data_IF_132981159702
#
_entry.id   IF_132981159702
#
_cell.length_a   1.000
_cell.length_b   1.000
_cell.length_c   1.000
_cell.angle_alpha   90.00
_cell.angle_beta   90.00
_cell.angle_gamma   90.00
#
_symmetry.space_group_name_H-M   'P 1'
#
loop_
_entity.id
_entity.type
_entity.pdbx_description
1 polymer ?
#
# COMPACT_ATOMS: atom_id res chain seq x y z
N UNK A 1 -2.19 -0.79 -4.43
CA UNK A 1 -1.39 -2.27 -4.08
C UNK A 1 -0.60 -1.93 -3.24
N UNK A 2 -0.27 -3.33 -2.54
CA UNK A 2 1.67 -3.39 -1.98
C UNK A 2 2.34 -4.67 -2.30
N UNK A 3 3.17 -4.74 -2.45
CA UNK A 3 4.43 -5.75 -3.08
C UNK A 3 4.94 -6.81 -2.57
N UNK A 4 4.62 -7.32 -1.20
CA UNK A 4 5.10 -7.99 -0.42
C UNK A 4 4.27 -9.42 -0.88
N UNK A 5 5.31 -10.89 0.09
CA UNK A 5 4.56 -12.22 -0.61
C UNK A 5 3.02 -12.48 -0.45
N UNK A 6 2.49 -11.19 0.15
CA UNK A 6 0.81 -11.70 -0.03
C UNK A 6 0.14 -11.35 -1.26
N UNK A 7 0.72 -9.97 -1.40
CA UNK A 7 0.69 -9.50 -2.78
C UNK A 7 0.86 -10.36 -4.09
N UNK A 8 1.96 -10.85 -3.91
CA UNK A 8 2.31 -11.80 -5.10
C UNK A 8 1.53 -13.16 -5.27
N UNK A 9 1.08 -13.81 -4.10
CA UNK A 9 0.33 -14.68 -4.09
C UNK A 9 -1.20 -14.27 -4.59
N UNK A 10 -1.64 -13.22 -4.25
CA UNK A 10 -2.77 -12.87 -4.73
C UNK A 10 -2.61 -12.27 -6.27
N UNK A 11 -1.81 -11.87 -6.61
CA UNK A 11 -1.09 -11.35 -8.06
C UNK A 11 -1.40 -12.45 -9.11
N UNK A 12 -0.84 -13.94 -8.83
CA UNK A 12 -0.95 -15.17 -9.42
C UNK A 12 -2.10 -15.83 -8.98
N UNK A 13 -2.93 -16.20 -8.14
CA UNK A 13 -4.65 -16.18 -7.87
C UNK A 13 -4.82 -15.33 -9.07
N UNK A 14 -4.87 -14.12 -9.06
CA UNK A 14 -5.92 -13.33 -10.14
C UNK A 14 -5.68 -13.92 -11.24
N UNK A 15 -4.57 -13.89 -11.76
CA UNK A 15 -4.14 -14.59 -13.18
C UNK A 15 -4.83 -16.09 -13.61
N UNK A 16 -4.41 -16.87 -12.86
CA UNK A 16 -4.86 -18.16 -12.67
C UNK A 16 -6.56 -18.13 -12.62
N UNK A 17 -6.99 -17.84 -11.87
CA UNK A 17 -8.57 -17.84 -11.50
C UNK A 17 -9.64 -16.87 -11.94
N UNK A 18 -8.97 -15.30 -12.06
CA UNK A 18 -9.76 -14.43 -12.00
C UNK A 18 -9.97 -13.48 -13.13
N UNK A 19 -8.52 -14.11 -14.17
CA UNK A 19 -8.21 -13.12 -15.69
C UNK A 19 -9.66 -12.56 -16.46
N UNK A 20 -10.40 -13.41 -16.51
CA UNK A 20 -11.38 -13.21 -17.32
C UNK A 20 -12.87 -12.85 -16.53
N UNK A 21 -12.63 -12.87 -15.49
CA UNK A 21 -14.07 -11.90 -14.02
C UNK A 21 -13.76 -10.68 -14.05
N UNK A 22 -11.95 -10.39 -14.22
CA UNK A 22 -12.13 -8.69 -13.66
C UNK A 22 -12.28 -8.23 -15.00
N UNK A 23 -12.64 -7.27 -15.07
CA UNK A 23 -12.56 -5.83 -16.36
C UNK A 23 -11.13 -5.15 -15.69
N UNK A 24 -10.20 -5.53 -15.89
CA UNK A 24 -8.68 -4.84 -15.80
C UNK A 24 -8.70 -3.87 -16.78
N UNK A 25 -9.13 -3.38 -17.87
CA UNK A 25 -9.45 -2.52 -18.41
C UNK A 25 -9.92 -1.25 -18.02
N UNK A 26 -10.69 -1.35 -16.89
CA UNK A 26 -11.51 -0.36 -16.07
C UNK A 26 -10.62 -0.15 -14.64
N UNK A 27 -9.57 -0.74 -14.43
CA UNK A 27 -8.82 -0.63 -13.06
C UNK A 27 -7.53 0.65 -13.52
N UNK A 28 -7.66 1.29 -12.80
CA UNK A 28 -6.37 2.45 -12.62
C UNK A 28 -5.61 1.77 -10.92
N UNK A 29 -4.52 1.39 -11.20
CA UNK A 29 -3.51 0.97 -10.28
C UNK A 29 -2.73 1.94 -9.68
N UNK A 30 -2.45 2.19 -8.03
CA UNK A 30 -1.73 3.21 -7.49
C UNK A 30 -1.30 1.72 -6.50
N UNK A 31 0.00 2.69 -5.50
CA UNK A 31 1.14 1.98 -4.91
C UNK A 31 0.42 2.33 -3.06
N UNK A 32 0.22 1.65 -2.29
CA UNK A 32 0.20 2.35 -1.10
C UNK A 32 1.47 2.24 -0.24
N UNK A 33 2.57 1.77 -1.08
CA UNK A 33 4.16 2.28 -0.53
C UNK A 33 4.91 1.94 -1.56
N UNK A 34 6.19 2.12 -1.57
CA UNK A 34 7.27 1.98 -2.65
C UNK A 34 8.28 1.90 -1.63
N UNK A 35 9.08 1.08 -2.21
CA UNK A 35 10.63 1.30 -1.22
C UNK A 35 11.72 1.87 -2.37
N UNK A 36 12.41 2.95 -1.93
CA UNK A 36 13.21 4.40 -2.46
C UNK A 36 14.76 3.28 -3.89
N UNK A 37 14.20 2.95 -4.14
CA UNK A 37 14.89 1.65 -5.05
C UNK A 37 14.47 1.79 -6.38
N UNK A 38 15.78 1.84 -7.57
CA UNK A 38 15.03 1.32 -9.06
C UNK A 38 13.62 0.97 -9.21
N UNK A 39 13.19 1.16 -10.30
CA UNK A 39 12.06 0.29 -10.57
C UNK A 39 12.50 -1.73 -11.12
N UNK A 40 13.54 -1.40 -11.27
CA UNK A 40 14.29 -2.91 -12.02
C UNK A 40 14.69 -3.51 -10.13
N UNK A 41 15.03 -2.79 -9.05
CA UNK A 41 15.40 -3.59 -8.00
C UNK A 41 14.50 -4.60 -7.33
N UNK A 42 15.26 -5.56 -6.79
CA UNK A 42 14.18 -6.95 -6.59
C UNK A 42 13.44 -6.60 -5.24
N UNK A 43 13.54 -5.02 -4.47
CA UNK A 43 12.75 -4.79 -3.64
C UNK A 43 11.91 -3.94 -3.57
N UNK A 44 11.72 -3.66 -5.28
CA UNK A 44 10.94 -2.63 -6.02
C UNK A 44 9.37 -3.28 -6.05
N UNK A 45 8.43 -2.84 -5.22
CA UNK A 45 6.95 -3.15 -5.70
C UNK A 45 6.05 -3.50 -6.47
N UNK A 46 6.31 -1.84 -7.56
CA UNK A 46 6.29 -2.12 -8.65
C UNK A 46 6.83 -2.86 -9.85
N UNK A 47 7.84 -4.14 -9.17
CA UNK A 47 8.94 -4.60 -10.28
C UNK A 47 7.59 -6.19 -10.17
N UNK A 48 7.37 -6.61 -8.73
CA UNK A 48 6.81 -7.39 -9.10
C UNK A 48 5.42 -7.58 -9.44
N UNK A 49 4.85 -6.39 -9.36
CA UNK A 49 3.06 -6.17 -9.41
C UNK A 49 3.27 -6.03 -10.91
N UNK A 50 4.22 -5.70 -11.81
CA UNK A 50 4.84 -5.57 -13.36
C UNK A 50 5.06 -6.79 -13.76
N UNK A 51 6.07 -7.54 -13.43
CA UNK A 51 6.26 -8.87 -13.78
C UNK A 51 4.88 -10.13 -13.59
N UNK A 52 4.15 -9.81 -12.15
CA UNK A 52 3.11 -10.70 -11.90
C UNK A 52 1.82 -10.55 -12.13
N UNK A 53 1.61 -9.65 -12.70
CA UNK A 53 0.48 -8.98 -12.80
C UNK A 53 0.13 -8.02 -14.13
N UNK A 54 0.81 -7.15 -14.50
CA UNK A 54 0.51 -6.22 -15.43
C UNK A 54 1.05 -6.73 -16.82
N UNK A 55 2.36 -6.86 -17.06
CA UNK A 55 2.65 -7.82 -18.16
C UNK A 55 1.59 -8.88 -18.65
N UNK A 56 1.99 -10.07 -17.87
CA UNK A 56 1.25 -11.32 -18.02
C UNK A 56 -0.53 -11.00 -18.85
N UNK A 57 -1.12 -9.92 -17.94
CA UNK A 57 -2.74 -9.37 -18.37
C UNK A 57 -2.32 -7.77 -19.56
N UNK A 58 -1.58 -7.69 -19.97
CA UNK A 58 -1.42 -6.41 -21.30
C UNK A 58 -1.66 -5.21 -20.42
N UNK A 59 -1.67 -5.16 -19.07
CA UNK A 59 -2.38 -4.06 -18.62
C UNK A 59 -1.74 -2.48 -19.38
N UNK A 60 -2.68 -1.41 -20.16
CA UNK A 60 -1.68 -0.64 -20.49
C UNK A 60 -0.84 0.31 -19.68
N UNK A 61 0.09 0.92 -19.62
CA UNK A 61 1.00 1.89 -19.11
C UNK A 61 0.38 3.12 -18.54
N UNK A 62 -0.83 3.25 -18.92
CA UNK A 62 -1.64 4.29 -18.25
C UNK A 62 -2.36 4.34 -17.70
N UNK A 63 -2.38 2.81 -17.29
CA UNK A 63 -3.45 2.93 -15.92
C UNK A 63 -3.00 2.55 -15.18
N UNK A 64 -1.61 2.50 -14.58
CA UNK A 64 -0.12 2.07 -13.83
C UNK A 64 0.34 3.38 -13.27
N UNK A 65 -0.01 4.02 -12.31
CA UNK A 65 0.49 5.13 -11.48
C UNK A 65 1.39 4.64 -10.29
N UNK A 66 2.83 4.46 -11.11
CA UNK A 66 3.49 4.00 -9.50
C UNK A 66 4.49 5.68 -8.88
N UNK A 67 5.14 5.07 -8.09
CA UNK A 67 5.45 5.53 -7.55
C UNK A 67 7.23 5.51 -7.74
N UNK A 68 8.02 6.86 -8.29
CA UNK A 68 9.30 6.62 -8.63
C UNK A 68 10.26 6.57 -7.57
N UNK A 69 10.28 5.56 -6.84
CA UNK A 69 11.36 5.24 -5.67
C UNK A 69 12.82 5.47 -6.22
N UNK A 70 13.21 5.49 -7.29
CA UNK A 70 14.69 6.14 -7.56
C UNK A 70 15.07 7.42 -7.85
N UNK A 71 13.67 8.56 -7.53
CA UNK A 71 13.91 9.79 -7.29
C UNK A 71 14.28 10.26 -6.07
N UNK A 72 14.07 11.09 -5.78
CA UNK A 72 14.52 12.31 -4.47
C UNK A 72 12.86 12.02 -3.28
N UNK A 73 13.07 11.49 -2.30
CA UNK A 73 11.87 10.57 -1.77
C UNK A 73 11.28 11.64 -1.46
N UNK A 74 11.84 12.81 -0.54
CA UNK A 74 10.84 13.57 -0.47
C UNK A 74 10.31 14.45 -1.62
N UNK A 75 10.48 14.53 -2.66
CA UNK A 75 10.17 14.99 -3.78
C UNK A 75 8.97 14.38 -4.62
N UNK A 76 9.35 13.06 -4.48
CA UNK A 76 8.14 12.05 -4.87
C UNK A 76 7.26 12.31 -4.26
N UNK A 77 7.32 12.00 -3.06
CA UNK A 77 6.09 11.85 -1.69
C UNK A 77 5.12 12.89 -2.10
N UNK A 78 5.69 13.97 -2.02
CA UNK A 78 4.81 15.57 -2.91
C UNK A 78 4.08 15.36 -3.88
N UNK A 79 5.40 15.12 -4.84
CA UNK A 79 5.09 14.29 -6.40
C UNK A 79 3.43 13.60 -6.87
N UNK A 80 3.80 12.45 -6.13
CA UNK A 80 2.68 11.68 -5.68
C UNK A 80 1.63 11.90 -5.30
N UNK A 81 1.63 12.71 -4.23
CA UNK A 81 0.77 13.30 -3.18
C UNK A 81 -0.63 14.20 -4.14
N UNK A 82 0.15 14.62 -4.98
CA UNK A 82 -0.67 15.83 -6.24
C UNK A 82 -0.97 15.44 -6.85
N UNK A 83 -0.40 13.98 -7.56
CA UNK A 83 -0.73 13.30 -8.76
C UNK A 83 -2.47 12.45 -8.22
N UNK A 84 -1.90 11.95 -6.66
CA UNK A 84 -3.78 11.23 -6.14
C UNK A 84 -3.99 12.07 -6.04
N UNK A 85 -4.27 13.77 -5.68
CA UNK A 85 -4.95 14.40 -5.48
C UNK A 85 -5.79 14.82 -7.33
N UNK A 86 -5.36 14.80 -7.86
CA UNK A 86 -5.61 15.09 -9.41
C UNK A 86 -6.52 14.14 -10.14
N UNK A 87 -5.90 12.38 -9.75
CA UNK A 87 -6.51 11.84 -10.76
C UNK A 87 -7.98 11.05 -9.89
N UNK A 88 -8.08 11.61 -8.68
CA UNK A 88 -9.29 10.40 -7.66
C UNK A 88 -10.08 11.64 -7.19
N UNK A 89 -11.27 10.54 -7.43
CA UNK A 89 -12.21 11.92 -7.28
C UNK A 89 -12.23 12.63 -6.16
N UNK A 90 -12.35 13.13 -5.09
CA UNK A 90 -12.43 13.52 -4.04
C UNK A 90 -12.60 15.26 -3.48
N UNK A 91 -13.02 15.66 -2.42
CA UNK A 91 -13.24 16.66 -2.02
C UNK A 91 -11.78 17.28 -1.93
N UNK A 92 -11.30 18.15 -2.07
CA UNK A 92 -9.87 19.19 -2.25
C UNK A 92 -9.26 18.51 -1.32
N UNK A 93 -8.84 18.50 -0.39
CA UNK A 93 -7.97 17.50 1.16
C UNK A 93 -8.22 16.46 1.52
N UNK A 94 -8.76 15.41 0.69
CA UNK A 94 -8.61 14.03 0.93
C UNK A 94 -8.70 13.11 -0.61
N UNK A 95 -8.19 12.61 -0.95
CA UNK A 95 -8.58 12.12 -2.27
C UNK A 95 -9.29 10.63 -1.54
N UNK A 96 -9.95 10.02 -2.81
CA UNK A 96 -10.75 8.56 -2.49
C UNK A 96 -10.32 7.44 -3.34
N UNK A 97 -9.99 6.43 -2.51
CA UNK A 97 -9.80 5.34 -3.20
C UNK A 97 -11.09 4.37 -3.45
N UNK A 98 -11.12 3.84 -4.01
CA UNK A 98 -12.41 2.49 -4.32
C UNK A 98 -12.21 1.39 -3.58
N UNK A 99 -10.82 0.63 -3.66
CA UNK A 99 -10.15 -0.10 -2.69
C UNK A 99 -8.80 -0.21 -2.65
N UNK A 100 -8.47 -0.09 -0.99
CA UNK A 100 -7.16 -0.34 -1.18
C UNK A 100 -7.03 -1.61 -0.43
N UNK A 101 -5.50 -2.32 -0.80
CA UNK A 101 -5.27 -3.73 -0.63
C UNK A 101 -4.08 -3.75 0.65
N UNK A 102 -4.29 -4.17 1.88
CA UNK A 102 -2.87 -3.68 2.57
C UNK A 102 -2.41 -5.22 3.30
N UNK A 103 -1.20 -4.81 3.72
CA UNK A 103 -0.83 -6.07 4.40
C UNK A 103 -0.18 -5.88 5.75
N UNK A 104 -0.23 -7.10 6.63
CA UNK A 104 0.39 -6.34 8.21
C UNK A 104 1.97 -7.37 8.18
N UNK A 105 2.90 -6.20 8.90
CA UNK A 105 3.99 -6.40 8.67
C UNK A 105 4.04 -7.38 10.46
N UNK A 106 5.11 -8.32 10.54
CA UNK A 106 5.03 -9.18 11.91
C UNK A 106 5.37 -8.39 12.90
N UNK A 107 6.00 -7.10 12.76
CA UNK A 107 5.58 -5.93 13.97
C UNK A 107 4.60 -5.09 14.27
N UNK A 108 3.57 -5.65 13.23
CA UNK A 108 2.64 -4.90 13.16
C UNK A 108 2.08 -3.65 12.73
N UNK A 109 3.19 -2.96 11.54
CA UNK A 109 3.14 -1.98 10.35
C UNK A 109 1.88 -2.27 9.47
N UNK A 110 1.97 -1.40 8.82
CA UNK A 110 1.27 -1.49 7.48
C UNK A 110 1.29 -0.30 6.42
N UNK A 111 1.11 -0.73 4.99
CA UNK A 111 1.90 0.04 4.41
C UNK A 111 3.48 0.18 4.29
N UNK A 112 4.34 1.59 4.94
CA UNK A 112 5.34 1.45 5.46
C UNK A 112 5.27 2.64 6.61
N UNK A 113 4.07 2.43 7.42
CA UNK A 113 3.75 2.85 8.78
C UNK A 113 4.26 1.82 9.64
N UNK A 114 5.45 2.40 10.58
CA UNK A 114 5.61 1.70 11.80
C UNK A 114 5.38 1.84 12.94
N UNK A 115 5.08 0.82 13.85
CA UNK A 115 5.25 1.40 15.31
C UNK A 115 6.43 2.78 15.63
N UNK A 116 7.29 2.96 15.32
CA UNK A 116 8.22 3.84 15.82
C UNK A 116 7.91 5.38 14.64
N UNK A 117 6.87 5.43 13.56
CA UNK A 117 6.48 6.76 13.11
C UNK A 117 5.04 6.65 13.38
N UNK A 118 4.03 6.38 14.35
CA UNK A 118 2.48 6.65 14.47
C UNK A 118 2.08 7.73 14.07
N UNK A 119 2.95 8.82 14.05
CA UNK A 119 2.14 9.92 13.43
C UNK A 119 1.96 10.37 12.13
N UNK A 120 2.46 9.19 11.21
CA UNK A 120 2.05 9.18 9.84
C UNK A 120 0.04 8.50 9.95
N UNK A 121 0.24 8.03 10.80
CA UNK A 121 -1.35 7.12 10.87
C UNK A 121 -2.23 8.62 11.03
N UNK A 122 -2.38 10.09 11.46
CA UNK A 122 -2.80 11.14 11.54
C UNK A 122 -2.51 12.15 10.45
N UNK A 123 -1.24 11.74 10.11
CA UNK A 123 -0.43 12.71 9.19
C UNK A 123 -1.94 13.27 8.15
N UNK A 124 -1.78 14.45 8.02
CA UNK A 124 -3.06 15.16 6.83
C UNK A 124 -2.83 15.11 5.48
N UNK A 125 -0.98 14.83 4.82
CA UNK A 125 -0.86 14.62 3.23
C UNK A 125 -1.43 13.18 2.99
N UNK A 126 -0.99 13.04 1.64
CA UNK A 126 -1.44 11.69 1.22
C UNK A 126 -0.26 10.89 1.29
N UNK A 127 0.53 11.49 1.18
CA UNK A 127 2.13 9.77 0.93
C UNK A 127 2.87 11.42 1.73
N UNK A 128 3.81 10.01 2.43
CA UNK A 128 5.58 10.82 3.58
C UNK A 128 6.40 9.88 2.83
N UNK A 129 7.46 10.22 3.19
CA UNK A 129 8.88 9.70 3.24
C UNK A 129 8.68 8.72 4.88
N UNK A 130 9.02 7.74 4.82
CA UNK A 130 9.07 6.75 6.52
C UNK A 130 10.84 5.83 6.08
N UNK A 131 10.60 5.12 7.14
CA UNK A 131 12.38 4.70 6.96
C UNK A 131 11.86 3.51 8.03
N UNK A 132 12.17 1.85 7.14
CA UNK A 132 12.31 0.61 7.94
C UNK A 132 13.26 0.88 9.09
N UNK A 133 12.32 0.46 10.42
CA UNK A 133 13.64 0.50 11.60
C UNK A 133 14.54 -0.14 11.84
N UNK A 134 14.94 -1.10 11.40
CA UNK A 134 16.03 -2.06 11.43
C UNK A 134 17.26 -1.76 9.72
N UNK A 135 16.46 -1.66 8.38
CA UNK A 135 17.28 -1.31 7.61
C UNK A 135 17.88 -0.17 7.05
N UNK A 136 17.19 1.21 7.55
CA UNK A 136 17.38 2.26 7.24
C UNK A 136 16.73 2.28 5.80
N UNK A 137 16.46 1.99 5.31
CA UNK A 137 15.93 2.14 3.98
C UNK A 137 15.09 3.05 3.68
N UNK A 138 14.91 3.86 2.89
CA UNK A 138 13.61 4.88 2.81
C UNK A 138 12.45 4.20 2.04
N UNK A 139 11.43 5.02 2.35
CA UNK A 139 10.42 4.20 1.46
C UNK A 139 8.98 5.68 1.34
N UNK A 140 8.51 5.79 0.35
CA UNK A 140 7.47 6.15 0.29
C UNK A 140 5.85 5.49 0.50
N UNK A 141 5.25 6.04 1.70
CA UNK A 141 4.06 5.52 2.15
C UNK A 141 2.79 6.27 2.10
N UNK A 142 1.49 5.41 2.37
CA UNK A 142 0.33 6.31 2.13
C UNK A 142 0.39 6.68 3.47
N UNK A 143 -0.31 7.64 4.18
CA UNK A 143 -0.75 8.54 5.22
C UNK A 143 -1.98 7.47 5.64
N UNK A 144 -2.32 7.35 6.93
CA UNK A 144 -3.17 6.52 7.62
C UNK A 144 -4.96 7.59 7.62
N UNK A 145 -4.33 8.70 7.37
CA UNK A 145 -5.86 9.93 7.35
C UNK A 145 -6.43 9.14 5.64
N UNK A 146 -5.39 8.94 4.71
CA UNK A 146 -5.71 8.96 3.02
C UNK A 146 -6.24 7.06 3.07
N UNK A 147 -5.73 6.06 4.21
CA UNK A 147 -5.93 4.98 4.14
C UNK A 147 -6.93 4.57 4.13
N UNK A 148 -7.96 5.45 6.09
CA UNK A 148 -8.65 5.25 6.41
C UNK A 148 -10.08 6.04 5.05
N UNK A 149 -10.58 7.01 4.65
CA UNK A 149 -10.54 7.62 3.13
C UNK A 149 -11.36 6.48 2.39
N UNK A 150 -11.19 5.62 2.04
CA UNK A 150 -10.80 4.21 1.32
C UNK A 150 -12.32 3.89 1.60
N UNK A 151 -13.26 3.47 0.09
CA UNK A 151 -14.20 2.86 -0.27
C UNK A 151 -14.46 1.47 0.82
N UNK A 152 -13.23 0.55 0.38
CA UNK A 152 -12.99 -0.58 0.33
C UNK A 152 -11.57 -0.98 1.49
N UNK A 153 -11.52 -1.12 2.64
CA UNK A 153 -10.40 -1.75 2.90
C UNK A 153 -9.90 -3.34 2.73
N UNK A 154 -9.16 -4.10 2.27
CA UNK A 154 -9.05 -5.39 2.01
C UNK A 154 -7.55 -5.56 2.35
N UNK A 155 -8.03 -6.84 3.82
CA UNK A 155 -6.76 -7.00 4.51
C UNK A 155 -6.23 -8.22 4.51
N UNK A 156 -6.08 -8.78 3.27
CA UNK A 156 -5.41 -10.81 3.24
C UNK A 156 -4.39 -10.99 4.40
N UNK A 157 -4.63 -11.64 4.92
CA UNK A 157 -3.65 -12.59 5.72
C UNK A 157 -3.91 -13.89 5.52
N UNK A 158 -2.82 -14.61 5.10
CA UNK A 158 -2.37 -15.67 4.64
C UNK A 158 -1.35 -16.52 5.47
N UNK A 159 -1.41 -17.67 5.41
CA UNK A 159 -0.75 -18.82 6.38
C UNK A 159 -0.32 -18.41 7.66
N UNK A 160 0.21 -20.04 8.68
CA UNK A 160 -0.08 -19.47 10.16
C UNK A 160 0.70 -18.60 10.36
N UNK A 161 2.11 -18.22 9.65
CA UNK A 161 3.28 -17.58 10.61
C UNK A 161 2.65 -15.85 10.67
N UNK A 162 1.45 -15.81 10.22
CA UNK A 162 0.74 -14.33 10.48
C UNK A 162 0.27 -14.43 11.83
N UNK A 163 -0.45 -15.67 12.06
CA UNK A 163 -1.71 -16.01 13.27
C UNK A 163 -1.00 -15.22 14.31
N UNK A 164 -0.20 -15.32 14.99
CA UNK A 164 0.59 -14.48 16.49
C UNK A 164 0.55 -12.65 16.28
N UNK A 165 0.70 -12.74 14.43
CA UNK A 165 0.92 -10.92 14.90
C UNK A 165 -1.29 -10.03 14.59
N UNK A 166 -1.58 -11.17 13.84
CA UNK A 166 -3.02 -11.07 14.00
C UNK A 166 -4.27 -11.26 14.87
N UNK A 167 -3.78 -12.03 16.22
CA UNK A 167 -4.35 -12.05 17.37
C UNK A 167 -3.22 -10.63 17.80
N UNK A 168 -2.59 -10.11 18.20
CA UNK A 168 -1.98 -9.03 18.42
C UNK A 168 -2.91 -7.72 18.11
N UNK A 169 -3.19 -7.61 17.03
CA UNK A 169 -3.60 -6.64 15.71
C UNK A 169 -5.21 -6.72 16.64
N UNK A 170 -5.72 -8.16 16.77
CA UNK A 170 -7.03 -7.98 17.07
C UNK A 170 -7.55 -7.57 18.23
N UNK A 171 -6.67 -8.03 19.35
CA UNK A 171 -6.60 -8.15 20.74
C UNK A 171 -5.98 -6.68 21.13
N UNK A 172 -5.65 -5.48 20.48
CA UNK A 172 -5.17 -4.64 20.36
C UNK A 172 -6.43 -3.23 21.07
N UNK A 173 -5.42 -2.86 22.28
CA UNK A 173 -6.23 -1.93 23.03
C UNK A 173 -6.32 -0.59 22.13
N UNK A 174 -7.19 0.14 21.83
CA UNK A 174 -7.46 1.39 21.45
C UNK A 174 -5.96 2.08 21.61
N UNK A 175 -5.31 2.08 22.50
CA UNK A 175 -3.87 2.74 22.51
C UNK A 175 -2.87 2.66 22.35
N UNK A 176 -3.16 1.18 21.56
CA UNK A 176 -1.80 0.40 20.56
C UNK A 176 -0.79 0.90 20.28
N UNK A 177 0.41 0.68 20.12
CA UNK A 177 0.97 1.21 18.88
C UNK A 177 1.30 0.30 17.67
N UNK A 178 0.20 -0.66 17.41
CA UNK A 178 0.08 -1.23 16.14
C UNK A 178 -0.60 -0.56 14.79
N UNK A 179 0.39 0.05 14.01
CA UNK A 179 -0.52 0.61 13.09
C UNK A 179 -1.49 -0.18 12.25
N UNK A 180 -1.09 -1.25 11.75
CA UNK A 180 -2.28 -2.40 11.75
C UNK A 180 -3.57 -2.43 12.32
N UNK A 181 -3.75 -2.13 13.81
CA UNK A 181 -4.07 -2.22 14.74
C UNK A 181 -5.84 -0.67 14.75
N UNK A 182 -4.30 0.10 14.60
CA UNK A 182 -4.87 1.48 14.77
C UNK A 182 -6.04 1.81 13.12
N UNK A 183 -5.33 0.88 12.08
CA UNK A 183 -6.27 1.03 11.07
C UNK A 183 -7.33 0.19 10.92
N UNK A 184 -7.66 -1.00 11.44
CA UNK A 184 -8.50 -1.80 11.69
C UNK A 184 -9.63 -0.91 12.32
N UNK A 185 -9.04 -0.70 13.87
CA UNK A 185 -10.25 0.03 14.82
C UNK A 185 -10.39 1.06 13.76
N UNK A 186 -10.13 1.85 12.98
CA UNK A 186 -10.81 3.40 12.74
C UNK A 186 -11.46 3.20 11.40
N UNK A 187 -11.31 1.61 10.44
CA UNK A 187 -11.52 1.50 9.07
C UNK A 187 -13.30 1.99 9.22
N UNK A 188 -13.55 2.28 8.22
CA UNK A 188 -15.34 2.55 8.16
C UNK A 188 -16.21 1.69 8.38
#
# INVERSE_FOLDING_TARGET
LSGAGTAQQMFGLWIREYWEKIKWEQLRFYWVDERCVSPDDEESNFKHADELLFRPLDIPHAHVHRIHGEREPEVEAEHYSELVKWELPGYASCPRFDAIILGIGEDGHTASIFPSTPELLTAKCCYKVSQHPESGQKRITMTGSLILNAKLLLIPVLGNAKTSILQRVINAEENSVLPAAYIINHAP
#
